data_IF_942165982137
#
_entry.id   IF_942165982137
#
_cell.length_a   1.000
_cell.length_b   1.000
_cell.length_c   1.000
_cell.angle_alpha   90.00
_cell.angle_beta   90.00
_cell.angle_gamma   90.00
#
_symmetry.space_group_name_H-M   'P 1'
#
loop_
_entity.id
_entity.type
_entity.pdbx_description
1 polymer ?
#
# COMPACT_ATOMS: atom_id res chain seq x y z
N UNK A 1 -12.60 -7.85 -4.44
CA UNK A 1 -12.49 -6.42 -3.99
C UNK A 1 -11.80 -5.62 -5.13
N UNK A 2 -11.77 -4.33 -5.42
CA UNK A 2 -11.39 -3.83 -6.56
C UNK A 2 -10.57 -2.36 -5.57
N UNK A 3 -9.39 -2.84 -5.15
CA UNK A 3 -8.13 -1.42 -5.05
C UNK A 3 -8.30 -0.33 -5.81
N UNK A 4 -8.45 -1.25 -6.98
CA UNK A 4 -7.91 -0.42 -8.42
C UNK A 4 -9.35 0.58 -8.49
N UNK A 5 -10.21 0.68 -7.78
CA UNK A 5 -11.17 1.85 -8.26
C UNK A 5 -11.30 2.43 -6.92
N UNK A 6 -10.52 3.17 -6.59
CA UNK A 6 -10.42 4.55 -5.92
C UNK A 6 -9.76 5.88 -6.25
N UNK A 7 -11.15 6.70 -7.43
CA UNK A 7 -10.85 7.41 -7.56
C UNK A 7 -10.82 8.73 -6.93
N UNK A 8 -11.61 8.45 -5.88
CA UNK A 8 -11.15 9.53 -4.98
C UNK A 8 -10.37 9.90 -4.34
N UNK A 9 -9.22 8.81 -4.48
CA UNK A 9 -8.26 8.61 -3.32
C UNK A 9 -6.78 9.56 -4.84
N UNK A 10 -6.97 8.90 -6.31
CA UNK A 10 -6.51 9.55 -7.08
C UNK A 10 -6.70 11.11 -7.34
N UNK A 11 -7.92 11.33 -6.75
CA UNK A 11 -8.47 13.18 -7.01
C UNK A 11 -7.82 13.78 -6.03
N UNK A 12 -6.96 13.30 -4.25
CA UNK A 12 -6.51 13.74 -3.42
C UNK A 12 -5.28 14.82 -4.25
N UNK A 13 -5.62 16.17 -3.13
CA UNK A 13 -4.54 17.14 -3.57
C UNK A 13 -3.06 16.74 -2.54
N UNK A 14 -3.60 16.06 -1.67
CA UNK A 14 -2.13 15.52 -0.87
C UNK A 14 -1.99 13.89 -0.57
N UNK A 15 -0.74 13.37 -0.68
CA UNK A 15 -0.27 12.23 -0.57
C UNK A 15 -1.09 11.78 1.12
N UNK A 16 -1.63 10.32 0.40
CA UNK A 16 -2.22 9.30 0.98
C UNK A 16 -1.41 8.32 1.22
N UNK A 17 -1.20 7.08 2.54
CA UNK A 17 -0.68 6.29 2.23
C UNK A 17 -1.49 5.47 2.96
N UNK A 18 -2.19 3.89 2.40
CA UNK A 18 -3.20 2.93 2.97
C UNK A 18 -2.39 2.18 2.95
N UNK A 19 -3.30 0.70 3.73
CA UNK A 19 -2.66 -0.12 3.87
C UNK A 19 -4.31 -1.31 4.05
N UNK A 20 -4.28 -2.05 3.39
CA UNK A 20 -5.22 -2.78 2.76
C UNK A 20 -5.60 -4.35 3.66
N UNK A 21 -5.85 -4.69 4.33
CA UNK A 21 -5.83 -6.31 4.87
C UNK A 21 -6.58 -6.82 4.30
N UNK A 22 -6.22 -7.97 3.93
CA UNK A 22 -6.90 -9.40 3.23
C UNK A 22 -7.00 -10.67 4.12
N UNK A 23 -7.98 -11.37 3.71
CA UNK A 23 -8.06 -12.74 4.58
C UNK A 23 -7.74 -13.45 3.21
N UNK A 24 -7.35 -14.79 3.58
CA UNK A 24 -7.24 -16.22 2.64
C UNK A 24 -8.41 -15.89 1.09
N UNK A 25 -9.34 -15.68 1.41
CA UNK A 25 -10.21 -15.22 0.20
C UNK A 25 -9.97 -14.05 -0.71
N UNK A 26 -9.14 -12.93 0.06
CA UNK A 26 -8.66 -11.89 -0.70
C UNK A 26 -9.75 -10.95 -0.23
N UNK A 27 -10.73 -10.81 0.39
CA UNK A 27 -11.96 -10.36 1.29
C UNK A 27 -11.10 -9.57 2.03
N UNK A 28 -11.71 -8.05 2.24
CA UNK A 28 -11.03 -7.23 2.67
C UNK A 28 -11.39 -7.04 4.53
N UNK A 29 -10.30 -7.31 5.30
CA UNK A 29 -10.51 -7.33 6.67
C UNK A 29 -11.15 -5.78 7.28
N UNK A 30 -9.95 -4.89 6.54
CA UNK A 30 -9.74 -4.13 7.25
C UNK A 30 -8.98 -2.95 5.98
N UNK A 31 -8.68 -1.76 6.84
CA UNK A 31 -7.66 -0.88 5.77
C UNK A 31 -7.27 0.30 6.94
N UNK A 32 -6.01 0.85 6.95
CA UNK A 32 -5.68 1.79 7.50
C UNK A 32 -4.53 2.85 7.19
N UNK A 33 -5.21 4.08 7.23
CA UNK A 33 -4.09 5.32 6.63
C UNK A 33 -3.03 5.09 7.92
N UNK A 34 -2.06 4.76 6.89
CA UNK A 34 -0.66 5.15 8.23
C UNK A 34 -0.01 6.50 8.05
N UNK A 35 -0.32 7.19 6.39
CA UNK A 35 0.66 9.18 6.14
C UNK A 35 -0.50 9.74 5.71
N UNK A 36 -0.37 11.03 5.71
CA UNK A 36 -1.36 11.68 5.10
C UNK A 36 -0.07 13.35 4.78
N UNK A 37 -0.10 13.44 3.60
CA UNK A 37 0.26 15.04 3.04
C UNK A 37 1.90 14.81 3.71
N UNK A 38 2.21 15.43 2.38
CA UNK A 38 4.08 15.57 2.61
C UNK A 38 4.91 14.20 3.07
N UNK A 39 4.19 12.84 2.77
CA UNK A 39 5.03 11.46 3.48
C UNK A 39 5.80 11.52 2.32
N UNK A 40 7.31 11.23 3.30
CA UNK A 40 7.98 9.86 2.71
C UNK A 40 7.78 8.50 2.70
N UNK A 41 8.54 7.66 1.65
CA UNK A 41 9.02 6.71 2.11
C UNK A 41 8.97 5.90 3.77
N UNK A 42 10.22 6.98 4.15
CA UNK A 42 10.55 7.04 5.74
C UNK A 42 10.15 7.07 6.65
N UNK A 43 9.32 7.80 6.52
CA UNK A 43 7.90 8.22 7.82
C UNK A 43 6.98 7.02 7.80
N UNK A 44 7.18 6.30 7.08
CA UNK A 44 5.75 5.08 7.11
C UNK A 44 6.24 4.26 8.33
N UNK A 45 5.55 3.61 9.26
CA UNK A 45 5.59 3.00 10.29
C UNK A 45 5.47 1.55 10.44
N UNK A 46 5.87 1.07 9.89
CA UNK A 46 6.32 -0.71 9.23
C UNK A 46 5.58 -1.67 10.43
N UNK A 47 5.83 -1.16 11.94
CA UNK A 47 5.39 -1.89 13.07
C UNK A 47 3.42 -1.53 13.06
N UNK A 48 3.22 -0.41 12.93
CA UNK A 48 1.87 0.00 13.15
C UNK A 48 1.47 -0.83 12.06
N UNK A 49 1.45 -0.96 10.64
CA UNK A 49 0.92 -1.91 9.98
C UNK A 49 0.66 -2.87 10.29
N UNK A 50 2.14 -3.77 10.68
CA UNK A 50 2.08 -5.36 10.92
C UNK A 50 1.13 -5.51 11.69
N UNK A 51 1.44 -4.73 12.97
CA UNK A 51 0.58 -4.63 14.35
C UNK A 51 -0.63 -4.98 13.55
N UNK A 52 -1.39 -4.23 13.27
CA UNK A 52 -2.76 -3.94 12.77
C UNK A 52 -3.36 -5.61 11.97
N UNK A 53 -2.18 -5.87 11.17
CA UNK A 53 -2.00 -7.31 10.11
C UNK A 53 -2.65 -8.64 11.00
N UNK A 54 -1.95 -8.36 12.31
CA UNK A 54 -2.00 -9.88 13.12
C UNK A 54 -3.64 -9.38 13.85
N UNK A 55 -3.51 -7.86 14.50
CA UNK A 55 -4.71 -7.55 15.19
C UNK A 55 -5.94 -8.24 14.36
N UNK A 56 -6.12 -8.06 13.33
CA UNK A 56 -7.53 -8.58 12.48
C UNK A 56 -7.74 -9.98 11.55
N UNK A 57 -6.20 -10.64 11.99
CA UNK A 57 -5.99 -11.75 11.74
C UNK A 57 -6.00 -12.13 10.17
N UNK A 58 -4.93 -10.77 9.24
CA UNK A 58 -4.95 -10.88 8.10
C UNK A 58 -3.81 -11.58 7.73
N UNK A 59 -3.68 -12.29 6.68
CA UNK A 59 -2.96 -12.66 5.77
C UNK A 59 -2.13 -12.40 4.88
N UNK A 60 -3.00 -11.42 3.94
CA UNK A 60 -2.17 -10.48 2.77
C UNK A 60 -2.61 -9.25 2.76
N UNK A 61 -1.38 -8.21 2.79
CA UNK A 61 -1.70 -6.89 2.63
C UNK A 61 -1.55 -6.53 1.49
N UNK A 62 -2.20 -5.63 0.91
CA UNK A 62 -2.25 -4.68 -0.53
C UNK A 62 -1.63 -3.08 0.17
N UNK A 63 -0.64 -2.46 -0.64
CA UNK A 63 -0.35 -0.79 -0.15
C UNK A 63 -1.09 -0.14 -1.27
N UNK A 64 -1.49 0.69 -0.98
CA UNK A 64 -2.11 1.78 -1.42
C UNK A 64 -1.43 3.33 -1.30
N UNK A 65 -1.79 3.98 -2.47
CA UNK A 65 -0.80 5.20 -2.42
C UNK A 65 -1.10 6.13 -3.45
N UNK A 66 -1.52 7.48 -3.18
CA UNK A 66 -1.34 8.36 -4.39
C UNK A 66 -0.68 9.00 -4.46
N UNK A 67 -0.02 9.70 -5.84
CA UNK A 67 1.14 10.76 -6.59
C UNK A 67 0.00 11.77 -6.94
N UNK A 68 0.15 12.89 -6.29
CA UNK A 68 -1.23 14.13 -6.99
C UNK A 68 -0.89 14.98 -7.32
N UNK A 69 0.99 14.46 -8.33
CA UNK A 69 1.94 15.38 -8.85
C UNK A 69 1.12 14.03 -10.20
N UNK A 70 0.79 13.33 -10.47
CA UNK A 70 0.00 12.39 -11.55
C UNK A 70 1.36 11.59 -12.07
N UNK A 71 2.55 11.57 -11.35
CA UNK A 71 3.45 10.73 -11.61
C UNK A 71 3.33 9.00 -11.55
N UNK A 72 3.43 8.16 -12.44
CA UNK A 72 2.81 7.18 -12.27
C UNK A 72 4.14 6.24 -11.61
N UNK A 73 5.27 6.47 -11.69
CA UNK A 73 6.23 5.69 -11.73
C UNK A 73 6.66 6.11 -10.11
N UNK A 74 7.36 4.36 -9.42
CA UNK A 74 7.46 4.72 -7.85
C UNK A 74 8.64 5.59 -7.81
N UNK A 75 9.02 6.38 -6.78
CA UNK A 75 9.85 6.89 -6.22
C UNK A 75 10.93 5.84 -5.30
N UNK A 76 12.16 5.89 -4.64
CA UNK A 76 13.22 4.89 -4.44
C UNK A 76 12.75 5.28 -3.25
N UNK A 77 12.01 6.06 -2.58
CA UNK A 77 11.12 5.73 -1.09
C UNK A 77 10.38 4.66 -1.50
N UNK A 78 9.48 4.86 -2.31
CA UNK A 78 8.17 3.88 -2.55
C UNK A 78 8.60 2.32 -2.87
N UNK A 79 10.02 2.46 -3.48
CA UNK A 79 10.38 1.12 -3.44
C UNK A 79 11.16 0.72 -1.83
N UNK A 80 11.39 0.89 -1.55
CA UNK A 80 12.02 1.09 -0.03
C UNK A 80 11.37 0.44 0.71
N UNK A 81 10.00 1.61 0.76
CA UNK A 81 9.02 1.22 1.68
C UNK A 81 8.18 -0.25 1.71
N UNK A 82 8.05 -1.14 0.58
CA UNK A 82 7.54 -1.83 -0.07
C UNK A 82 8.08 -3.07 0.13
N UNK A 83 9.35 -2.92 -0.32
CA UNK A 83 10.66 -3.74 -0.09
C UNK A 83 10.63 -4.07 1.68
N UNK A 84 10.74 -3.61 2.47
CA UNK A 84 10.91 -3.07 4.32
C UNK A 84 9.92 -4.09 4.74
N UNK A 85 8.28 -3.67 3.90
CA UNK A 85 6.93 -4.29 4.19
C UNK A 85 6.93 -5.59 3.85
N UNK A 86 7.31 -6.01 3.03
CA UNK A 86 7.31 -7.80 2.61
C UNK A 86 8.63 -8.25 2.78
N UNK A 87 9.65 -7.65 3.24
CA UNK A 87 10.63 -8.64 4.11
C UNK A 87 10.03 -8.38 5.70
N UNK A 88 9.49 -7.89 5.88
CA UNK A 88 9.20 -8.10 7.36
C UNK A 88 7.59 -8.99 7.51
N UNK A 89 6.78 -9.15 6.84
CA UNK A 89 5.89 -9.54 6.72
C UNK A 89 6.23 -11.18 6.45
N UNK A 90 7.10 -11.27 5.76
CA UNK A 90 7.29 -13.07 5.53
C UNK A 90 7.92 -13.24 6.90
N UNK A 91 8.40 -12.96 7.31
CA UNK A 91 8.71 -12.85 9.04
C UNK A 91 7.56 -13.88 9.76
N UNK A 92 6.59 -13.11 9.72
CA UNK A 92 4.84 -12.99 10.34
C UNK A 92 4.09 -14.25 9.72
N UNK A 93 4.91 -14.70 8.69
CA UNK A 93 3.31 -15.82 7.90
C UNK A 93 2.39 -14.70 7.00
N UNK A 94 3.01 -13.68 7.03
CA UNK A 94 1.85 -12.21 6.18
C UNK A 94 2.42 -11.95 4.35
N UNK A 95 1.62 -11.88 3.44
CA UNK A 95 2.73 -11.21 2.38
C UNK A 95 1.82 -9.96 1.92
N UNK A 96 2.73 -9.15 0.86
CA UNK A 96 2.26 -8.14 0.48
C UNK A 96 2.13 -8.17 -0.57
N UNK A 97 0.83 -8.11 -1.08
CA UNK A 97 0.45 -9.07 -3.10
C UNK A 97 0.37 -8.00 -3.53
N UNK A 98 0.38 -6.22 -3.17
CA UNK A 98 0.47 -5.02 -4.26
C UNK A 98 0.85 -4.23 -3.37
N UNK A 99 1.49 -3.32 -4.23
CA UNK A 99 1.34 -1.98 -3.93
C UNK A 99 1.04 -1.12 -5.16
N UNK A 100 0.06 -0.98 -5.11
CA UNK A 100 -0.73 0.17 -6.24
C UNK A 100 -0.23 1.90 -6.07
N UNK A 101 0.09 2.31 -7.06
CA UNK A 101 0.05 3.64 -6.97
C UNK A 101 -0.46 4.62 -7.87
N UNK A 102 -1.75 5.05 -7.09
CA UNK A 102 -2.79 6.07 -8.16
C UNK A 102 -2.65 7.45 -7.91
N UNK A 103 -3.34 7.69 -9.69
CA UNK A 103 -3.35 9.09 -9.82
C UNK A 103 -4.67 9.35 -10.85
N UNK A 104 -5.14 10.71 -11.11
CA UNK A 104 -6.05 10.85 -11.97
C UNK A 104 -6.18 10.17 -13.09
N UNK A 105 -5.01 9.66 -13.85
CA UNK A 105 -5.42 9.28 -15.34
C UNK A 105 -4.92 7.56 -15.05
N UNK A 106 -4.63 7.17 -14.18
CA UNK A 106 -4.40 5.41 -13.84
C UNK A 106 -4.23 5.52 -12.93
N UNK A 107 -3.20 4.32 -12.85
CA UNK A 107 -2.57 3.49 -11.68
C UNK A 107 -1.28 2.46 -12.48
N UNK A 108 -0.37 2.32 -11.16
CA UNK A 108 0.43 1.56 -11.29
C UNK A 108 0.68 0.37 -10.51
N UNK A 109 0.64 -0.62 -10.30
CA UNK A 109 0.84 -2.19 -10.08
C UNK A 109 2.18 -2.38 -10.06
N UNK A 110 2.93 -2.53 -8.85
CA UNK A 110 4.00 -3.40 -8.33
C UNK A 110 4.24 -4.72 -8.82
N UNK A 111 3.47 -5.09 -8.69
CA UNK A 111 2.95 -7.16 -8.89
C UNK A 111 3.26 -6.88 -10.64
N UNK A 112 1.77 -6.46 -11.04
CA UNK A 112 1.62 -6.46 -12.76
C UNK A 112 3.24 -5.74 -13.29
N UNK A 113 3.80 -4.63 -12.89
CA UNK A 113 5.38 -4.67 -13.20
C UNK A 113 6.79 -5.60 -13.01
N UNK A 114 5.95 -6.37 -11.97
CA UNK A 114 7.75 -7.15 -12.00
C UNK A 114 8.14 -6.50 -10.91
N UNK A 115 8.24 -5.55 -10.11
CA UNK A 115 8.88 -5.27 -8.88
C UNK A 115 8.45 -5.15 -7.41
N UNK A 116 7.48 -5.95 -7.61
CA UNK A 116 7.12 -6.36 -6.32
C UNK A 116 8.11 -7.94 -5.69
#
# INVERSE_FOLDING_TARGET
MCIRDSPLLGDLPHEEFWVIYLNNSNKVLDKLQLSKGGMTGTLVDTRIALKRALEVGAISLALVHNHPSGTLQPSEADKRVTQKLATASKSLDLRVIDHLIITEKGYFSFADEGVL
#
